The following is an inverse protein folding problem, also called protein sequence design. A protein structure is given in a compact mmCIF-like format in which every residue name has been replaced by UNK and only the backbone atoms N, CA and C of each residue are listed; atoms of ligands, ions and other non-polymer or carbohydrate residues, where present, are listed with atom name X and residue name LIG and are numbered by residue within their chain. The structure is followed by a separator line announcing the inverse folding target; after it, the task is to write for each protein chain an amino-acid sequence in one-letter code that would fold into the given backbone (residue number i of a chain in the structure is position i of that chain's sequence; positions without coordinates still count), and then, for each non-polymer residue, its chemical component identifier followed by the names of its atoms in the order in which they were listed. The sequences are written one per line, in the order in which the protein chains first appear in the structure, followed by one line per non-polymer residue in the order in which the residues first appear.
data_IF_209313975024
#
_entry.id   IF_209313975024
#
_cell.length_a   1.000
_cell.length_b   1.000
_cell.length_c   1.000
_cell.angle_alpha   90.00
_cell.angle_beta   90.00
_cell.angle_gamma   90.00
#
_symmetry.space_group_name_H-M   'P 1'
#
loop_
_entity.id
_entity.type
_entity.pdbx_description
1 polymer ?
#
# COMPACT_ATOMS: atom_id res chain seq x y z
N UNK A 1 18.15 -7.11 8.12
CA UNK A 1 17.62 -7.70 9.72
C UNK A 1 16.21 -8.19 9.06
N UNK A 2 15.90 -9.41 9.40
CA UNK A 2 14.10 -9.31 9.69
C UNK A 2 13.06 -8.34 10.01
N UNK A 3 12.18 -7.85 9.32
CA UNK A 3 11.30 -7.10 10.14
C UNK A 3 10.90 -7.39 11.27
N UNK A 4 10.78 -6.26 12.08
CA UNK A 4 10.26 -6.64 13.56
C UNK A 4 9.27 -7.79 13.35
N UNK A 5 8.79 -8.58 14.28
CA UNK A 5 7.67 -9.36 14.43
C UNK A 5 7.41 -10.66 13.28
N UNK A 6 8.06 -10.92 12.17
CA UNK A 6 8.18 -11.63 10.65
C UNK A 6 6.72 -10.79 9.93
N UNK A 7 6.25 -9.45 10.18
CA UNK A 7 5.34 -8.88 9.32
C UNK A 7 5.63 -8.04 8.11
N UNK A 8 5.51 -8.83 7.27
CA UNK A 8 6.51 -8.10 6.12
C UNK A 8 7.79 -8.81 5.49
N UNK A 9 7.89 -8.85 4.31
CA UNK A 9 9.21 -9.09 4.08
C UNK A 9 10.35 -7.95 3.47
N UNK A 10 11.49 -8.19 3.81
CA UNK A 10 12.08 -7.24 2.72
C UNK A 10 12.65 -7.37 1.53
N UNK A 11 12.44 -6.72 0.87
CA UNK A 11 12.67 -7.28 -0.41
C UNK A 11 13.05 -6.08 -1.77
N UNK A 12 14.84 -5.37 -0.85
CA UNK A 12 15.38 -4.49 -1.54
C UNK A 12 16.51 -5.28 -2.29
N UNK A 13 16.67 -7.03 -1.86
CA UNK A 13 17.30 -7.70 -2.48
C UNK A 13 16.63 -8.47 -3.89
N UNK A 14 15.12 -7.85 -3.90
CA UNK A 14 14.68 -8.97 -4.98
C UNK A 14 15.67 -8.25 -6.25
N UNK A 15 15.26 -9.38 -7.39
CA UNK A 15 16.03 -9.03 -8.79
C UNK A 15 15.46 -8.20 -9.53
N UNK A 16 14.07 -8.61 -9.93
CA UNK A 16 13.02 -7.53 -10.42
C UNK A 16 11.91 -6.94 -9.19
N UNK A 17 11.41 -5.83 -9.96
CA UNK A 17 10.37 -5.11 -9.51
C UNK A 17 8.81 -6.21 -8.95
N UNK A 18 8.65 -7.13 -9.90
CA UNK A 18 7.74 -8.24 -9.59
C UNK A 18 8.38 -9.69 -9.03
N UNK A 19 9.62 -9.59 -8.92
CA UNK A 19 10.07 -10.72 -7.99
C UNK A 19 10.08 -10.27 -6.43
N UNK A 20 9.56 -8.85 -6.32
CA UNK A 20 9.73 -8.27 -4.72
C UNK A 20 8.08 -8.27 -4.70
N UNK A 21 6.90 -8.28 -5.76
CA UNK A 21 5.85 -8.30 -5.24
C UNK A 21 5.40 -9.80 -4.85
N UNK A 22 5.84 -10.60 -5.52
CA UNK A 22 5.94 -12.29 -5.29
C UNK A 22 6.57 -12.26 -3.80
N UNK A 23 7.53 -12.13 -3.67
CA UNK A 23 8.41 -12.17 -2.43
C UNK A 23 7.61 -11.72 -1.04
N UNK A 24 6.89 -10.96 -1.34
CA UNK A 24 6.15 -10.26 -0.18
C UNK A 24 4.82 -10.71 0.18
N UNK A 25 4.06 -11.97 -1.05
CA UNK A 25 3.19 -12.20 -0.91
C UNK A 25 1.96 -11.84 -1.15
N UNK A 26 2.14 -11.08 -2.25
CA UNK A 26 0.50 -10.19 -2.30
C UNK A 26 0.58 -10.42 -4.02
N UNK A 27 0.79 -11.20 -4.64
CA UNK A 27 0.72 -11.99 -6.10
C UNK A 27 -0.48 -12.95 -5.90
N UNK A 28 -1.91 -12.00 -5.00
CA UNK A 28 -3.21 -12.57 -5.04
C UNK A 28 -4.01 -11.32 -5.76
N UNK A 29 -5.72 -11.62 -6.36
CA UNK A 29 -6.61 -10.92 -6.27
C UNK A 29 -7.85 -10.80 -5.34
N UNK A 30 -8.38 -10.00 -5.46
CA UNK A 30 -10.02 -9.53 -4.73
C UNK A 30 -10.90 -9.18 -5.34
N UNK A 31 -12.31 -9.45 -5.13
CA UNK A 31 -13.26 -9.86 -5.25
C UNK A 31 -14.34 -9.18 -4.92
N UNK A 32 -15.59 -8.77 -5.16
CA UNK A 32 -16.79 -8.74 -4.36
C UNK A 32 -17.50 -9.48 -4.71
N UNK A 33 -18.01 -10.17 -3.88
CA UNK A 33 -19.78 -11.55 -3.81
C UNK A 33 -20.77 -10.57 -3.20
N UNK A 34 -22.28 -10.83 -3.65
CA UNK A 34 -23.34 -10.26 -3.38
C UNK A 34 -23.37 -11.42 -1.86
N UNK A 35 -24.03 -10.59 -0.68
CA UNK A 35 -24.47 -11.21 0.20
C UNK A 35 -26.05 -11.47 0.42
N UNK A 36 -26.27 -12.30 0.69
CA UNK A 36 -27.75 -12.96 1.31
C UNK A 36 -28.28 -13.32 2.88
N UNK A 37 -29.50 -12.93 3.04
CA UNK A 37 -30.00 -13.02 4.17
C UNK A 37 -30.35 -14.36 4.05
N UNK A 38 -30.95 -15.43 5.41
CA UNK A 38 -30.88 -16.87 5.55
C UNK A 38 -32.25 -17.16 4.49
N UNK A 39 -33.13 -16.04 4.61
CA UNK A 39 -34.35 -16.58 3.81
C UNK A 39 -34.36 -16.38 2.31
N UNK A 40 -32.88 -15.84 1.88
CA UNK A 40 -32.20 -15.96 -0.10
C UNK A 40 -32.93 -14.80 -0.59
N UNK A 41 -33.12 -13.31 0.39
CA UNK A 41 -32.89 -11.72 0.41
C UNK A 41 -31.86 -11.54 0.02
N UNK A 42 -31.27 -10.64 -1.07
CA UNK A 42 -30.00 -10.07 -0.73
C UNK A 42 -30.11 -8.80 -0.12
N UNK A 43 -29.08 -8.53 0.60
CA UNK A 43 -28.81 -7.40 1.34
C UNK A 43 -27.73 -6.33 0.26
N UNK A 44 -28.08 -4.82 0.26
CA UNK A 44 -27.33 -4.24 0.44
C UNK A 44 -25.80 -4.14 0.71
N UNK A 45 -24.80 -5.00 0.12
CA UNK A 45 -23.02 -5.14 0.90
C UNK A 45 -23.32 -6.21 0.09
N UNK A 46 -21.66 -6.55 0.18
CA UNK A 46 -21.04 -7.16 -0.75
C UNK A 46 -19.99 -7.81 0.32
N UNK A 47 -19.41 -9.20 0.02
CA UNK A 47 -18.32 -10.10 0.67
C UNK A 47 -17.18 -9.43 -0.36
N UNK A 48 -15.92 -8.97 -0.03
CA UNK A 48 -14.58 -8.65 -0.25
C UNK A 48 -14.07 -9.99 -0.39
N UNK A 49 -13.96 -10.72 -0.93
CA UNK A 49 -12.75 -11.88 -0.68
C UNK A 49 -11.88 -12.07 -1.87
N UNK A 50 -10.84 -12.82 -1.02
CA UNK A 50 -9.89 -12.87 -1.76
C UNK A 50 -10.02 -14.52 -2.68
N UNK A 51 -9.30 -14.11 -4.38
CA UNK A 51 -9.32 -15.60 -5.17
C UNK A 51 -8.35 -16.67 -4.63
N UNK A 52 -7.52 -16.37 -4.20
CA UNK A 52 -6.45 -17.70 -4.43
C UNK A 52 -6.73 -18.72 -3.33
N UNK A 53 -7.80 -18.42 -1.96
CA UNK A 53 -8.47 -19.22 -1.38
C UNK A 53 -9.56 -18.89 -0.91
N UNK A 54 -10.26 -17.95 -1.64
CA UNK A 54 -11.69 -17.80 -1.10
C UNK A 54 -11.97 -17.48 0.12
N UNK A 55 -11.29 -16.69 0.53
CA UNK A 55 -11.57 -16.05 2.35
C UNK A 55 -12.00 -14.41 2.30
N UNK A 56 -12.95 -14.76 3.03
CA UNK A 56 -13.41 -13.19 2.77
C UNK A 56 -13.08 -12.54 3.78
N UNK A 57 -12.16 -11.40 3.20
CA UNK A 57 -11.60 -10.47 3.99
C UNK A 57 -12.37 -8.96 4.26
N UNK A 58 -13.57 -9.03 4.54
CA UNK A 58 -14.77 -8.10 5.20
C UNK A 58 -16.10 -8.28 4.46
N UNK A 59 -16.73 -7.20 5.41
CA UNK A 59 -18.34 -6.68 4.20
C UNK A 59 -17.97 -5.59 3.99
N UNK A 60 -18.68 -5.21 2.90
CA UNK A 60 -18.10 -3.53 2.38
C UNK A 60 -19.66 -3.11 1.59
N UNK A 61 -19.56 -1.75 1.68
CA UNK A 61 -20.63 -1.32 0.80
C UNK A 61 -20.88 -1.56 -0.58
N UNK A 62 -22.10 -1.23 -1.00
CA UNK A 62 -22.53 -2.09 -2.42
C UNK A 62 -22.06 -1.16 -3.92
N UNK A 63 -21.06 0.01 -3.30
CA UNK A 63 -20.28 0.95 -4.31
C UNK A 63 -18.87 0.84 -3.56
N UNK A 64 -18.62 -0.06 -3.46
CA UNK A 64 -17.07 -0.28 -2.86
C UNK A 64 -16.33 -0.65 -4.10
N UNK A 65 -15.25 -0.68 -4.24
CA UNK A 65 -14.60 -1.08 -5.51
C UNK A 65 -13.36 -1.48 -4.80
N UNK A 66 -12.42 -2.94 -4.80
CA UNK A 66 -11.02 -3.18 -4.57
C UNK A 66 -9.94 -2.30 -5.32
N UNK A 67 -9.17 -1.81 -4.54
CA UNK A 67 -7.50 -1.66 -5.19
C UNK A 67 -6.87 -2.69 -5.22
N UNK A 68 -6.72 -3.29 -6.48
CA UNK A 68 -5.76 -4.77 -6.76
C UNK A 68 -4.32 -4.65 -5.93
N UNK A 69 -3.89 -5.60 -5.13
CA UNK A 69 -2.46 -5.52 -4.85
C UNK A 69 -1.66 -5.32 -5.50
N UNK A 70 -1.86 -5.50 -7.05
CA UNK A 70 -0.95 -5.19 -8.41
C UNK A 70 -0.97 -4.01 -8.78
N UNK A 71 -2.16 -3.06 -8.89
CA UNK A 71 -2.22 -2.02 -9.30
C UNK A 71 -1.71 -1.32 -8.07
N UNK A 72 -1.91 -1.13 -7.14
CA UNK A 72 -0.79 -0.82 -6.13
C UNK A 72 0.68 -0.56 -6.03
N UNK A 73 0.88 -1.62 -6.34
CA UNK A 73 2.51 -1.71 -6.64
C UNK A 73 2.86 -1.29 -7.38
N UNK A 74 2.28 -1.10 -8.66
CA UNK A 74 2.69 -0.84 -10.00
C UNK A 74 2.97 0.62 -9.97
N UNK A 75 2.22 1.32 -8.60
CA UNK A 75 2.39 2.76 -8.79
C UNK A 75 4.13 3.21 -9.01
N UNK A 76 4.67 2.43 -7.67
CA UNK A 76 5.97 2.78 -7.55
C UNK A 76 7.14 2.22 -8.38
N UNK A 77 6.33 1.72 -10.01
CA UNK A 77 7.36 1.02 -10.70
C UNK A 77 8.38 1.77 -11.44
N UNK A 78 7.67 3.04 -12.06
CA UNK A 78 8.29 4.14 -12.27
C UNK A 78 9.86 5.01 -11.54
N UNK A 79 8.82 4.82 -10.20
CA UNK A 79 9.88 5.76 -9.68
C UNK A 79 11.07 4.69 -8.91
N UNK A 80 11.36 3.78 -9.19
CA UNK A 80 12.24 2.08 -8.41
C UNK A 80 13.12 2.65 -9.80
N UNK A 81 12.37 2.42 -11.26
CA UNK A 81 12.98 2.36 -12.73
C UNK A 81 14.07 3.23 -12.64
N UNK A 82 13.53 4.45 -12.32
CA UNK A 82 14.21 5.97 -12.07
C UNK A 82 15.02 6.09 -11.48
N UNK A 83 15.17 4.77 -10.35
CA UNK A 83 16.68 5.63 -9.30
C UNK A 83 15.75 6.42 -7.93
N UNK A 84 14.89 6.66 -8.03
CA UNK A 84 14.16 8.12 -7.12
C UNK A 84 13.47 7.28 -6.29
N UNK A 85 12.66 6.24 -6.18
CA UNK A 85 12.99 5.11 -5.16
C UNK A 85 13.65 3.75 -5.06
N UNK A 86 13.83 3.27 -3.62
CA UNK A 86 14.42 1.65 -3.30
C UNK A 86 13.19 1.30 -2.93
N UNK A 87 13.15 -0.05 -3.41
CA UNK A 87 12.22 -1.11 -2.63
C UNK A 87 12.54 -1.16 -1.22
N UNK A 88 11.73 -1.42 0.01
CA UNK A 88 12.15 -1.53 1.38
C UNK A 88 11.45 -2.55 1.84
N UNK A 89 10.15 -2.51 1.95
CA UNK A 89 9.32 -3.85 2.61
C UNK A 89 7.99 -3.65 2.07
N UNK A 90 7.82 -4.50 2.16
CA UNK A 90 5.89 -5.04 1.56
C UNK A 90 5.34 -6.13 2.24
N UNK A 91 3.78 -6.48 2.33
CA UNK A 91 3.29 -7.13 3.17
C UNK A 91 1.61 -7.36 3.64
N UNK A 92 1.33 -7.67 3.70
CA UNK A 92 -0.21 -8.39 4.58
C UNK A 92 -0.09 -8.13 6.28
N UNK A 93 -1.13 -7.70 6.78
CA UNK A 93 -1.68 -7.79 7.95
C UNK A 93 -3.13 -8.05 8.39
N UNK A 94 -3.24 -9.26 9.24
CA UNK A 94 -4.67 -9.83 9.40
C UNK A 94 -4.92 -10.62 8.41
N UNK A 95 -3.87 -11.46 7.74
CA UNK A 95 -4.26 -12.37 6.88
C UNK A 95 -4.72 -12.19 5.19
N UNK A 96 -4.14 -10.21 5.27
CA UNK A 96 -4.51 -10.04 3.84
C UNK A 96 -5.45 -8.87 4.18
N UNK A 97 -6.22 -8.45 5.17
CA UNK A 97 -7.54 -7.59 5.36
C UNK A 97 -6.29 -6.18 5.08
N UNK A 98 -5.21 -6.34 5.17
CA UNK A 98 -4.57 -5.08 5.01
C UNK A 98 -2.88 -5.26 4.35
N UNK A 99 -2.67 -4.09 3.66
CA UNK A 99 -1.48 -4.54 2.83
C UNK A 99 -0.82 -3.32 2.58
N UNK A 100 0.42 -2.79 2.49
CA UNK A 100 1.23 -2.09 2.99
C UNK A 100 2.57 -2.20 1.49
N UNK A 101 2.83 -1.06 0.63
CA UNK A 101 4.00 -0.97 0.18
C UNK A 101 4.80 -0.32 0.33
N UNK A 102 6.21 -0.06 1.29
CA UNK A 102 7.04 0.88 1.60
C UNK A 102 8.67 0.86 0.86
N UNK A 103 8.46 2.24 0.24
CA UNK A 103 10.40 2.70 -0.49
C UNK A 103 10.88 3.69 -0.04
N UNK A 104 12.10 3.66 -0.01
CA UNK A 104 12.83 4.70 0.61
C UNK A 104 13.10 5.55 -0.75
N UNK A 105 12.98 6.98 -0.21
CA UNK A 105 13.76 7.51 -1.46
C UNK A 105 15.30 7.66 -1.52
N UNK A 106 15.88 7.73 -2.48
CA UNK A 106 17.12 7.39 -2.78
C UNK A 106 17.59 9.47 -3.14
N UNK A 107 17.74 9.45 -1.83
CA UNK A 107 18.49 11.18 -1.64
C UNK A 107 20.04 10.86 -1.87
N UNK A 108 20.37 11.45 -3.04
CA UNK A 108 21.32 11.63 -3.67
C UNK A 108 22.00 12.67 -2.67
N UNK A 109 22.89 12.75 -1.75
CA UNK A 109 24.48 13.29 -1.41
C UNK A 109 23.51 14.96 -1.45
N UNK A 110 22.64 15.74 -1.46
CA UNK A 110 22.16 16.41 -0.92
C UNK A 110 22.43 16.36 0.87
N UNK A 111 23.60 17.54 0.86
CA UNK A 111 24.25 17.38 2.83
C UNK A 111 23.22 17.73 3.54
N UNK A 112 22.79 16.49 4.29
CA UNK A 112 22.05 16.39 5.29
C UNK A 112 22.92 16.94 5.98
N UNK A 113 22.24 18.32 6.82
CA UNK A 113 22.71 18.40 8.00
C UNK A 113 22.69 17.68 8.59
N UNK A 114 24.30 17.62 9.72
CA UNK A 114 24.84 16.69 10.59
C UNK A 114 23.92 16.00 11.63
N UNK A 115 23.15 15.44 11.95
CA UNK A 115 22.51 14.77 13.13
C UNK A 115 20.39 14.82 12.79
N UNK A 116 19.97 15.02 11.75
CA UNK A 116 18.98 15.06 11.13
C UNK A 116 18.80 13.75 9.84
N UNK A 117 19.01 12.94 10.32
CA UNK A 117 19.00 11.68 9.52
C UNK A 117 17.23 10.94 9.87
N UNK A 118 16.36 11.94 9.14
CA UNK A 118 14.74 11.94 8.87
C UNK A 118 14.74 11.18 7.29
N UNK A 119 15.36 9.68 7.05
CA UNK A 119 14.74 8.87 6.08
C UNK A 119 13.63 8.74 5.79
N UNK A 120 12.80 9.28 4.52
CA UNK A 120 12.22 9.89 3.95
C UNK A 120 11.59 8.32 3.56
N UNK A 121 10.34 8.00 3.59
CA UNK A 121 10.00 6.91 2.99
C UNK A 121 8.27 7.45 2.05
N UNK A 122 8.36 6.50 1.10
CA UNK A 122 6.90 6.63 0.10
C UNK A 122 6.24 5.24 0.69
N UNK A 123 5.30 5.46 1.22
CA UNK A 123 4.03 4.51 1.79
C UNK A 123 2.58 4.50 1.11
N UNK A 124 2.97 2.81 1.01
CA UNK A 124 0.79 3.09 0.15
C UNK A 124 0.70 1.93 0.89
N UNK A 125 -0.56 2.37 1.18
CA UNK A 125 -0.78 1.22 2.52
C UNK A 125 -2.54 1.20 2.03
N UNK A 126 -3.29 0.14 2.26
CA UNK A 126 -4.90 -0.19 1.51
C UNK A 126 -5.23 -1.46 2.72
N UNK A 127 -6.85 -1.59 2.72
CA UNK A 127 -7.59 -2.67 3.52
C UNK A 127 -8.32 -2.82 2.29
N UNK A 128 -8.75 -4.48 2.25
CA UNK A 128 -9.30 -5.00 1.42
C UNK A 128 -10.81 -5.45 2.75
N UNK A 129 -10.81 -4.94 3.75
CA UNK A 129 -11.36 -5.31 4.85
C UNK A 129 -12.94 -4.06 4.99
N UNK A 130 -12.84 -3.06 4.05
CA UNK A 130 -13.78 -2.08 4.17
C UNK A 130 -14.02 -0.88 5.30
N UNK A 131 -12.58 -0.75 5.94
CA UNK A 131 -12.10 -0.53 6.95
C UNK A 131 -11.32 0.56 7.16
N UNK A 132 -10.56 0.42 5.91
CA UNK A 132 -9.47 1.69 5.38
C UNK A 132 -9.39 1.47 4.21
N UNK A 133 -9.60 3.07 3.78
CA UNK A 133 -9.08 3.90 2.63
C UNK A 133 -7.37 3.76 1.86
N UNK A 134 -7.29 3.82 0.66
CA UNK A 134 -5.91 3.65 0.59
C UNK A 134 -5.57 5.20 0.91
N UNK A 135 -4.01 5.03 1.43
CA UNK A 135 -3.16 5.99 1.68
C UNK A 135 -1.81 6.01 1.06
N UNK A 136 -1.97 7.48 0.11
CA UNK A 136 -0.66 6.95 -0.43
C UNK A 136 0.62 8.55 -0.02
N UNK A 137 1.66 8.59 -0.22
CA UNK A 137 2.23 9.78 -0.25
C UNK A 137 3.80 9.17 0.71
N UNK A 138 4.20 10.55 1.42
CA UNK A 138 5.84 10.60 1.77
C UNK A 138 5.15 10.18 3.60
N UNK A 139 5.76 9.67 4.36
CA UNK A 139 6.48 9.15 5.97
C UNK A 139 7.75 9.00 6.00
N UNK A 140 7.99 9.90 7.41
CA UNK A 140 8.93 9.86 8.36
C UNK A 140 9.42 8.64 9.15
N UNK A 141 8.26 7.42 8.75
CA UNK A 141 8.44 6.37 9.83
C UNK A 141 8.20 5.22 8.57
N UNK A 142 9.48 4.50 9.08
CA UNK A 142 10.14 3.13 8.52
C UNK A 142 8.68 2.34 9.22
N UNK A 143 7.87 1.89 7.99
CA UNK A 143 6.76 1.01 7.99
C UNK A 143 7.28 -0.15 8.51
N UNK A 144 7.11 -1.64 9.54
CA UNK A 144 7.75 -2.98 9.63
C UNK A 144 6.72 -3.58 10.46
N UNK A 145 5.52 -3.20 11.45
CA UNK A 145 4.41 -4.18 11.64
C UNK A 145 3.12 -2.57 11.67
N UNK A 146 2.13 -3.50 12.58
CA UNK A 146 0.63 -2.79 12.55
C UNK A 146 0.50 -1.43 13.01
N UNK A 147 1.34 -1.51 14.14
CA UNK A 147 1.97 -0.12 14.85
C UNK A 147 2.29 0.57 14.25
N UNK A 148 3.40 0.75 13.44
CA UNK A 148 4.48 1.69 12.95
C UNK A 148 3.41 1.48 11.61
N UNK A 149 2.52 1.05 10.67
CA UNK A 149 1.88 1.56 9.64
C UNK A 149 0.46 2.46 10.27
N UNK A 150 0.35 2.20 11.62
CA UNK A 150 -0.91 3.22 12.03
C UNK A 150 -0.43 4.26 12.45
N UNK A 151 0.81 4.23 12.85
CA UNK A 151 1.79 5.55 13.37
C UNK A 151 1.85 6.33 11.92
N UNK A 152 2.27 5.59 11.05
CA UNK A 152 3.03 6.59 9.72
C UNK A 152 1.69 6.92 9.26
N UNK A 153 0.23 6.78 9.44
CA UNK A 153 -1.38 7.23 8.50
C UNK A 153 -1.52 8.10 9.66
N UNK A 154 -0.94 8.36 11.07
CA UNK A 154 -1.17 9.00 11.80
C UNK A 154 -0.41 10.29 12.11
N UNK A 155 0.65 10.39 11.87
CA UNK A 155 1.75 11.15 12.23
C UNK A 155 1.39 12.66 10.86
N UNK A 156 2.01 13.53 11.98
CA UNK A 156 1.54 15.37 11.78
C UNK A 156 2.66 15.49 10.64
N UNK A 157 3.64 14.45 10.13
CA UNK A 157 4.57 14.90 9.43
C UNK A 157 4.83 13.79 8.36
N UNK A 158 3.57 12.87 8.47
CA UNK A 158 3.56 12.43 6.78
C UNK A 158 2.60 12.99 6.32
N UNK A 159 2.67 13.11 4.75
CA UNK A 159 2.20 13.76 3.95
C UNK A 159 1.37 12.80 2.70
N UNK A 160 0.49 11.99 3.63
CA UNK A 160 -0.19 10.91 2.95
C UNK A 160 -1.59 11.46 2.28
N UNK A 161 -2.06 10.75 1.00
CA UNK A 161 -2.95 11.33 0.65
C UNK A 161 -4.14 10.20 0.69
N UNK A 162 -5.31 10.46 0.98
CA UNK A 162 -6.73 9.25 1.05
C UNK A 162 -7.60 9.44 -0.16
N UNK A 163 -8.14 7.79 -0.22
CA UNK A 163 -8.24 7.54 -1.45
C UNK A 163 -9.05 6.22 -1.45
N UNK A 164 -10.69 6.97 -1.53
CA UNK A 164 -11.66 6.14 -0.93
C UNK A 164 -11.86 5.14 -2.19
N UNK A 165 -12.48 3.68 -1.52
CA UNK A 165 -12.65 2.43 -2.30
C UNK A 165 -14.36 3.12 -2.75
N UNK A 166 -13.99 3.56 -4.72
CA UNK A 166 -15.42 3.39 -5.13
C UNK A 166 -14.45 2.93 -6.78
N UNK A 167 -15.69 3.22 -8.11
CA UNK A 167 -15.53 2.69 -9.29
C UNK A 167 -14.13 3.69 -9.98
N UNK A 168 -13.73 4.36 -9.44
CA UNK A 168 -12.53 5.46 -9.73
C UNK A 168 -10.88 5.33 -8.87
N UNK A 169 -11.16 4.18 -8.09
CA UNK A 169 -10.02 4.24 -7.34
C UNK A 169 -8.49 4.31 -7.71
N UNK A 170 -8.41 2.81 -8.74
CA UNK A 170 -7.81 2.50 -9.77
C UNK A 170 -7.09 3.71 -10.04
N UNK A 171 -7.91 4.72 -11.28
CA UNK A 171 -6.98 6.03 -12.44
C UNK A 171 -6.94 7.02 -10.75
N UNK A 172 -7.34 7.10 -9.69
CA UNK A 172 -7.43 8.16 -8.83
C UNK A 172 -6.01 8.16 -8.22
N UNK A 173 -5.55 6.76 -8.15
CA UNK A 173 -4.00 6.24 -7.00
C UNK A 173 -3.04 6.31 -8.32
N UNK A 174 -3.31 6.19 -9.66
CA UNK A 174 -2.22 6.78 -10.67
C UNK A 174 -2.19 8.02 -10.50
N UNK A 175 -3.08 8.70 -11.00
CA UNK A 175 -2.80 10.20 -10.70
C UNK A 175 -2.06 10.88 -9.40
N UNK A 176 -2.04 10.07 -8.45
CA UNK A 176 -1.41 10.41 -7.53
C UNK A 176 -0.10 9.97 -7.67
N UNK A 177 0.77 9.36 -8.36
CA UNK A 177 2.24 8.90 -9.16
C UNK A 177 2.25 10.42 -9.87
N UNK A 178 1.67 10.67 -10.59
CA UNK A 178 1.96 12.18 -11.17
C UNK A 178 2.68 13.08 -10.03
N UNK A 179 1.43 13.31 -9.78
CA UNK A 179 1.56 14.58 -8.25
C UNK A 179 3.08 13.95 -7.77
N UNK A 180 3.39 12.70 -7.38
CA UNK A 180 4.59 12.33 -6.68
C UNK A 180 5.75 12.46 -7.24
N UNK A 181 6.15 12.37 -8.81
CA UNK A 181 6.82 12.31 -9.80
C UNK A 181 7.10 13.88 -9.63
N UNK A 182 5.99 15.09 -9.88
CA UNK A 182 6.02 16.41 -9.89
C UNK A 182 6.93 16.93 -8.42
N UNK A 183 6.46 16.34 -6.83
CA UNK A 183 7.54 16.23 -5.95
C UNK A 183 8.57 16.16 -5.95
N UNK A 184 8.93 15.20 -6.28
CA UNK A 184 10.29 14.43 -6.32
C UNK A 184 10.93 15.58 -7.41
N UNK A 185 10.73 15.91 -8.33
CA UNK A 185 11.29 17.18 -9.31
C UNK A 185 11.32 18.72 -8.72
N UNK A 186 10.65 18.64 -7.74
CA UNK A 186 10.76 20.38 -6.98
C UNK A 186 12.13 20.29 -5.81
N UNK A 187 12.56 19.15 -5.44
CA UNK A 187 13.72 18.41 -4.49
C UNK A 187 15.18 18.32 -5.24
N UNK A 188 14.99 18.79 -6.49
CA UNK A 188 16.11 19.02 -6.86
C UNK A 188 16.73 20.13 -7.29
#
# INVERSE_FOLDING_TARGET
ATPWHGLGTEIDDATTFWDAFKMAGLDWEVQTEPLFRGNGDEVKAQASVRQSDNRVLGVVGPRWTPLQNRDAFEVFEPLVDSGDLKLHTAGSLREGERVWVLCQLNLDNSEIVKGDEVSKFALLSNGHDGKLAVHFGFTPIRVVCANTESMARGCKSSNLIRVRHHRFVKENVEKLRDVMNLANQEFE
#
